data_IF_217555562961
#
_entry.id   IF_217555562961
#
_cell.length_a   1.000
_cell.length_b   1.000
_cell.length_c   1.000
_cell.angle_alpha   90.00
_cell.angle_beta   90.00
_cell.angle_gamma   90.00
#
_symmetry.space_group_name_H-M   'P 1'
#
loop_
_entity.id
_entity.type
_entity.pdbx_description
1 polymer ?
#
# COMPACT_ATOMS: atom_id res chain seq x y z
N UNK A 1 -30.00 21.70 6.72
CA UNK A 1 -29.64 22.63 5.71
C UNK A 1 -28.09 22.91 6.25
N UNK A 2 -28.25 23.01 7.63
CA UNK A 2 -26.28 23.47 8.12
C UNK A 2 -25.55 22.43 8.52
N UNK A 3 -25.89 21.09 8.90
CA UNK A 3 -24.78 20.03 8.57
C UNK A 3 -24.55 19.68 7.13
N UNK A 4 -25.10 20.16 5.93
CA UNK A 4 -24.33 19.95 4.54
C UNK A 4 -23.79 21.48 4.41
N UNK A 5 -24.28 22.04 4.56
CA UNK A 5 -23.29 23.48 4.81
C UNK A 5 -22.18 23.76 5.44
N UNK A 6 -22.05 22.89 6.24
CA UNK A 6 -20.89 22.93 7.35
C UNK A 6 -20.32 21.96 6.47
N UNK A 7 -20.20 20.95 6.08
CA UNK A 7 -19.37 19.57 5.71
C UNK A 7 -18.77 18.84 6.82
N UNK A 8 -20.19 18.82 7.91
CA UNK A 8 -19.84 18.33 9.17
C UNK A 8 -19.61 16.85 8.81
N UNK A 9 -20.15 16.07 7.98
CA UNK A 9 -20.44 14.63 7.72
C UNK A 9 -19.97 14.24 6.48
N UNK A 10 -18.75 14.64 6.02
CA UNK A 10 -17.96 14.45 5.04
C UNK A 10 -16.46 13.98 5.48
N UNK A 11 -15.47 13.54 4.43
CA UNK A 11 -13.99 12.60 5.29
C UNK A 11 -13.12 14.00 4.55
N UNK A 12 -12.47 14.51 6.02
CA UNK A 12 -11.69 15.28 6.48
C UNK A 12 -10.43 14.49 6.62
N UNK A 13 -9.40 15.14 5.74
CA UNK A 13 -7.81 15.23 5.87
C UNK A 13 -6.99 15.61 5.81
N UNK A 14 -6.38 15.65 6.93
CA UNK A 14 -4.51 16.19 6.55
C UNK A 14 -3.49 16.25 6.41
N UNK A 15 -3.72 16.03 4.16
CA UNK A 15 -3.01 15.69 3.64
C UNK A 15 -1.68 15.62 3.95
N UNK A 16 -0.58 16.60 4.43
CA UNK A 16 0.71 16.91 4.28
C UNK A 16 1.38 15.89 5.93
N UNK A 17 0.15 15.51 6.75
CA UNK A 17 0.53 15.12 8.10
C UNK A 17 0.11 14.01 7.95
N UNK A 18 -0.81 13.23 6.71
CA UNK A 18 -0.87 12.01 6.85
C UNK A 18 0.22 11.16 6.32
N UNK A 19 0.17 11.90 4.65
CA UNK A 19 1.61 11.40 3.92
C UNK A 19 2.85 11.09 4.83
N UNK A 20 3.25 12.13 5.57
CA UNK A 20 4.67 12.06 6.60
C UNK A 20 4.38 10.75 6.82
N UNK A 21 3.29 10.27 8.25
CA UNK A 21 3.09 9.65 9.10
C UNK A 21 2.88 8.33 8.17
N UNK A 22 2.01 8.25 6.86
CA UNK A 22 2.01 6.96 6.48
C UNK A 22 3.00 6.56 5.42
N UNK A 23 4.22 7.47 4.83
CA UNK A 23 5.23 6.67 4.34
C UNK A 23 6.02 5.71 5.47
N UNK A 24 6.46 6.43 6.89
CA UNK A 24 7.48 6.09 7.86
C UNK A 24 6.86 4.93 8.46
N UNK A 25 5.54 4.76 8.84
CA UNK A 25 4.62 3.69 9.01
C UNK A 25 4.33 2.39 8.48
N UNK A 26 4.33 2.20 7.11
CA UNK A 26 4.81 1.67 6.43
C UNK A 26 5.57 1.00 5.90
N UNK A 27 7.02 1.85 5.72
CA UNK A 27 8.16 1.51 5.94
C UNK A 27 8.85 0.63 6.91
N UNK A 28 8.32 1.02 8.32
CA UNK A 28 8.12 0.20 9.33
C UNK A 28 8.16 -1.07 9.59
N UNK A 29 6.44 -1.22 8.52
CA UNK A 29 5.62 -2.34 9.01
C UNK A 29 6.16 -3.57 7.80
N UNK A 30 6.80 -2.88 6.70
CA UNK A 30 7.04 -3.55 5.39
C UNK A 30 8.52 -4.30 5.98
N UNK A 31 9.26 -3.46 6.77
CA UNK A 31 10.53 -3.96 7.02
C UNK A 31 10.19 -5.15 8.31
N UNK A 32 9.24 -4.69 9.05
CA UNK A 32 9.42 -5.92 10.00
C UNK A 32 8.44 -7.08 9.53
N UNK A 33 7.80 -7.09 8.42
CA UNK A 33 7.35 -8.02 7.83
C UNK A 33 8.24 -9.20 7.32
N UNK A 34 9.09 -8.11 6.92
CA UNK A 34 10.43 -9.27 5.63
C UNK A 34 11.32 -9.93 6.93
N UNK A 35 11.35 -8.86 7.85
CA UNK A 35 12.41 -9.75 8.74
C UNK A 35 11.64 -11.11 9.49
N UNK A 36 10.64 -10.82 10.35
CA UNK A 36 9.58 -11.58 10.63
C UNK A 36 9.38 -13.18 9.46
N UNK A 37 9.08 -13.19 8.28
CA UNK A 37 9.57 -14.02 7.16
C UNK A 37 11.13 -14.39 7.10
N UNK A 38 12.07 -14.04 7.64
CA UNK A 38 13.04 -14.37 7.26
C UNK A 38 13.63 -13.73 5.66
N UNK A 39 12.64 -12.95 4.94
CA UNK A 39 13.79 -12.48 4.14
C UNK A 39 13.70 -11.29 3.67
N UNK A 40 14.52 -11.09 2.73
CA UNK A 40 14.98 -9.85 2.17
C UNK A 40 14.07 -9.44 1.05
N UNK A 41 14.70 -7.48 0.64
CA UNK A 41 13.51 -7.03 0.01
C UNK A 41 13.42 -7.33 -1.75
N UNK A 42 14.83 -8.40 -1.97
CA UNK A 42 15.30 -8.72 -3.23
C UNK A 42 14.03 -10.31 -3.41
N UNK A 43 14.19 -10.61 -2.49
CA UNK A 43 13.60 -12.13 -2.50
C UNK A 43 11.74 -11.58 -2.63
N UNK A 44 11.33 -10.56 -2.98
CA UNK A 44 9.69 -10.14 -3.06
C UNK A 44 9.74 -10.11 -4.56
N UNK A 45 8.82 -11.24 -5.14
CA UNK A 45 8.27 -10.89 -6.67
C UNK A 45 7.58 -9.82 -6.85
N UNK A 46 6.80 -9.37 -5.99
CA UNK A 46 5.74 -8.12 -6.35
C UNK A 46 4.96 -7.31 -4.85
N UNK A 47 5.32 -6.25 -4.81
CA UNK A 47 4.97 -5.30 -3.75
C UNK A 47 3.45 -5.09 -3.95
N UNK A 48 2.31 -5.42 -3.16
CA UNK A 48 1.24 -4.66 -3.56
C UNK A 48 0.85 -3.30 -2.04
N UNK A 49 0.81 -2.17 -2.42
CA UNK A 49 0.71 -1.40 -1.33
C UNK A 49 -1.05 -0.62 -1.09
N UNK A 50 -1.09 -0.08 -0.24
CA UNK A 50 -2.64 0.66 -0.46
C UNK A 50 -2.38 1.73 -1.51
N UNK A 51 -3.24 1.62 -1.98
CA UNK A 51 -3.46 2.57 -3.61
C UNK A 51 -3.91 3.60 -3.19
N UNK A 52 -3.06 4.62 -2.37
CA UNK A 52 -3.56 6.23 -1.92
C UNK A 52 -3.24 6.85 -2.87
N UNK A 53 -1.97 7.38 -2.97
CA UNK A 53 -1.64 8.15 -4.05
C UNK A 53 0.07 7.83 -4.13
N UNK A 54 0.56 8.10 -6.14
CA UNK A 54 1.53 7.80 -6.11
C UNK A 54 3.06 8.41 -5.80
N UNK A 55 3.09 8.92 -5.08
CA UNK A 55 3.52 9.84 -3.90
C UNK A 55 4.43 8.93 -2.37
N UNK A 56 3.15 8.33 -2.19
CA UNK A 56 3.50 7.57 -1.02
C UNK A 56 3.79 6.20 -1.31
N UNK A 57 3.59 5.86 -2.55
CA UNK A 57 4.02 4.54 -2.98
C UNK A 57 5.67 4.79 -3.46
N UNK A 58 5.76 6.13 -4.46
CA UNK A 58 7.12 6.04 -4.73
C UNK A 58 8.47 6.14 -3.57
N UNK A 59 7.64 6.73 -2.38
CA UNK A 59 8.92 7.29 -0.97
C UNK A 59 8.47 6.15 -0.62
N UNK A 60 7.83 4.60 -0.52
CA UNK A 60 8.37 3.53 -0.33
C UNK A 60 9.31 2.76 -0.96
N UNK A 61 8.78 3.04 -1.97
CA UNK A 61 9.56 2.25 -3.23
C UNK A 61 10.98 2.11 -2.75
N UNK A 62 11.46 3.76 -3.40
CA UNK A 62 12.50 4.62 -2.94
C UNK A 62 13.23 4.12 -1.76
N UNK A 63 12.58 3.54 -0.47
CA UNK A 63 12.88 4.07 0.92
C UNK A 63 13.56 2.36 1.08
N UNK A 64 12.45 1.34 0.21
CA UNK A 64 12.85 -0.13 0.22
C UNK A 64 14.23 -0.38 -1.17
N UNK A 65 14.47 0.61 -1.60
CA UNK A 65 15.56 -0.35 -2.48
C UNK A 65 14.61 -0.76 -3.84
N UNK A 66 13.49 -0.74 -3.66
CA UNK A 66 13.17 -1.50 -5.06
C UNK A 66 12.99 -0.89 -6.24
N UNK A 67 12.40 -1.53 -6.98
CA UNK A 67 12.85 -0.89 -8.26
C UNK A 67 10.57 -0.59 -8.69
N UNK A 68 10.56 0.42 -9.33
CA UNK A 68 9.25 0.77 -9.34
C UNK A 68 8.21 -0.13 -10.03
N UNK A 69 8.85 -0.99 -11.01
CA UNK A 69 8.03 -2.41 -11.59
C UNK A 69 7.46 -2.99 -10.69
N UNK A 70 8.54 -3.36 -9.26
CA UNK A 70 7.81 -4.58 -8.41
C UNK A 70 6.54 -3.93 -7.61
N UNK A 71 6.41 -2.64 -7.99
CA UNK A 71 5.07 -2.23 -7.33
C UNK A 71 4.17 -2.36 -8.44
N UNK A 72 3.19 -3.06 -7.80
CA UNK A 72 1.92 -3.12 -8.26
C UNK A 72 0.69 -1.72 -8.55
N UNK A 73 0.39 -1.54 -9.38
CA UNK A 73 -0.51 -0.05 -9.28
C UNK A 73 -1.43 -0.12 -10.37
N UNK A 74 -3.09 0.24 -9.84
CA UNK A 74 -3.88 0.52 -10.36
C UNK A 74 -4.66 1.79 -9.99
N UNK A 75 -4.03 2.79 -9.60
CA UNK A 75 -4.72 4.20 -8.78
C UNK A 75 -4.83 4.87 -9.86
N UNK A 76 -4.63 4.50 -11.03
CA UNK A 76 -5.13 5.61 -12.71
C UNK A 76 -6.52 5.23 -13.18
N UNK A 77 -6.55 3.77 -12.31
CA UNK A 77 -7.90 3.06 -13.32
C UNK A 77 -8.86 3.92 -12.24
N UNK A 78 -8.61 2.99 -10.74
CA UNK A 78 -9.44 3.01 -9.60
C UNK A 78 -9.60 3.71 -8.80
N UNK A 79 -8.49 4.80 -8.59
CA UNK A 79 -8.51 5.67 -7.67
C UNK A 79 -7.97 5.11 -5.77
N UNK A 80 -8.42 5.61 -4.89
CA UNK A 80 -8.25 5.03 -3.39
C UNK A 80 -9.62 4.53 -3.09
N UNK A 81 -9.53 3.40 -3.22
CA UNK A 81 -11.00 2.16 -2.93
C UNK A 81 -10.91 1.68 -1.16
N UNK A 82 -10.28 2.50 -0.56
CA UNK A 82 -9.96 2.35 0.81
C UNK A 82 -9.40 0.92 1.07
N UNK A 83 -10.36 0.20 1.89
CA UNK A 83 -9.98 -1.49 2.26
C UNK A 83 -9.81 -2.24 1.00
N UNK A 84 -10.58 -1.79 -0.05
CA UNK A 84 -10.44 -2.87 -1.29
C UNK A 84 -9.04 -2.37 -1.89
N UNK A 85 -8.47 -1.56 -1.59
CA UNK A 85 -7.56 -1.05 -2.72
C UNK A 85 -6.48 -2.45 -2.97
N UNK A 86 -5.94 -3.11 -1.60
CA UNK A 86 -4.94 -4.10 -1.54
C UNK A 86 -5.77 -4.87 -2.22
N UNK A 87 -7.21 -5.40 -1.89
CA UNK A 87 -7.60 -6.85 -2.44
C UNK A 87 -7.78 -6.27 -3.95
N UNK A 88 -8.06 -5.64 -4.87
CA UNK A 88 -8.01 -5.46 -5.90
C UNK A 88 -7.18 -5.51 -6.96
N UNK A 89 -5.89 -5.20 -5.93
CA UNK A 89 -4.42 -4.65 -6.58
C UNK A 89 -3.94 -6.36 -6.77
N UNK A 90 -4.43 -6.86 -5.84
CA UNK A 90 -3.70 -8.20 -5.70
C UNK A 90 -4.24 -9.65 -6.82
N UNK A 91 -5.79 -9.18 -6.71
CA UNK A 91 -6.66 -9.90 -8.00
C UNK A 91 -6.05 -9.53 -9.07
N UNK A 92 -5.43 -8.31 -9.49
CA UNK A 92 -5.47 -7.70 -10.63
C UNK A 92 -4.04 -8.40 -11.05
N UNK A 93 -3.06 -8.51 -9.92
CA UNK A 93 -1.34 -8.42 -10.16
C UNK A 93 -1.69 -10.74 -10.83
N UNK A 94 -2.61 -11.40 -9.85
CA UNK A 94 -2.60 -12.25 -10.43
C UNK A 94 -3.00 -12.59 -11.83
N UNK A 95 -4.61 -11.93 -11.97
CA UNK A 95 -4.90 -12.20 -13.15
C UNK A 95 -4.10 -11.45 -14.50
N UNK A 96 -2.88 -10.83 -13.90
CA UNK A 96 -1.92 -10.06 -15.01
C UNK A 96 -0.85 -10.82 -15.76
N UNK A 97 -0.68 -12.06 -14.46
CA UNK A 97 0.84 -12.84 -14.24
C UNK A 97 1.77 -12.20 -13.57
N UNK A 98 1.37 -11.13 -12.83
CA UNK A 98 2.29 -10.48 -12.26
C UNK A 98 3.10 -11.11 -10.76
N UNK A 99 2.32 -12.17 -10.71
CA UNK A 99 2.34 -12.94 -9.51
C UNK A 99 2.32 -14.58 -10.05
N UNK A 100 3.12 -15.43 -9.39
CA UNK A 100 2.95 -16.75 -9.76
C UNK A 100 3.27 -17.55 -8.48
N UNK A 101 2.61 -18.72 -8.78
CA UNK A 101 2.61 -19.63 -7.39
C UNK A 101 3.96 -19.87 -7.01
N UNK A 102 4.48 -19.86 -5.75
CA UNK A 102 5.99 -19.67 -4.95
C UNK A 102 6.00 -18.52 -5.16
N UNK A 103 5.86 -17.85 -6.06
CA UNK A 103 6.66 -16.38 -5.56
C UNK A 103 6.42 -15.38 -4.12
N UNK A 104 7.07 -14.72 -3.48
CA UNK A 104 6.36 -14.02 -2.15
C UNK A 104 6.27 -12.76 -2.42
N UNK A 105 5.01 -12.28 -2.34
CA UNK A 105 4.39 -11.00 -2.24
C UNK A 105 4.55 -10.27 -0.88
N UNK A 106 4.89 -8.76 -0.71
CA UNK A 106 4.71 -8.27 0.44
C UNK A 106 3.13 -7.52 0.00
N UNK A 107 2.87 -6.87 1.04
CA UNK A 107 1.56 -6.51 1.03
C UNK A 107 1.73 -5.46 1.96
N UNK A 108 1.34 -4.08 1.79
CA UNK A 108 1.58 -2.89 3.38
C UNK A 108 0.07 -1.79 3.15
N UNK A 109 -0.16 -1.49 4.10
CA UNK A 109 -1.28 -0.58 4.11
C UNK A 109 -1.19 0.17 4.88
N UNK A 110 -2.18 1.62 4.98
CA UNK A 110 -2.22 2.29 6.01
C UNK A 110 -3.90 3.04 5.94
N UNK A 111 -4.53 3.58 7.24
CA UNK A 111 -5.51 4.33 6.96
C UNK A 111 -5.67 5.02 8.11
N UNK A 112 -7.13 5.74 8.30
CA UNK A 112 -7.24 6.88 9.78
C UNK A 112 -7.38 5.67 10.69
N UNK A 113 -6.87 6.37 11.35
CA UNK A 113 -6.77 5.76 12.82
C UNK A 113 -5.51 6.82 13.57
N UNK A 114 -4.22 6.87 13.16
CA UNK A 114 -3.66 6.04 12.64
C UNK A 114 -3.58 4.48 12.78
N UNK A 115 -4.15 3.71 11.51
CA UNK A 115 -3.41 2.07 11.65
C UNK A 115 -3.11 1.99 10.17
N UNK A 116 -1.91 0.70 10.67
CA UNK A 116 -1.45 0.34 9.40
C UNK A 116 -1.01 -0.72 9.92
N UNK A 117 -0.23 -1.96 8.52
CA UNK A 117 -0.04 -3.44 8.64
C UNK A 117 0.21 -3.63 7.14
N UNK A 118 1.65 -4.69 7.74
CA UNK A 118 1.94 -5.15 6.28
C UNK A 118 2.25 -6.76 6.38
N UNK A 119 2.08 -7.69 5.50
CA UNK A 119 2.57 -9.10 5.62
C UNK A 119 3.24 -9.35 4.24
N UNK A 120 3.75 -10.39 4.47
CA UNK A 120 4.45 -11.03 3.33
C UNK A 120 3.70 -12.43 3.29
N UNK A 121 3.12 -13.21 2.05
CA UNK A 121 2.50 -13.90 1.45
C UNK A 121 3.27 -14.86 0.33
N UNK A 122 3.60 -16.36 0.44
CA UNK A 122 3.80 -17.33 -0.63
C UNK A 122 2.58 -17.67 -1.10
N UNK A 123 2.62 -16.65 -2.56
CA UNK A 123 1.44 -17.19 -3.42
C UNK A 123 1.25 -18.25 -4.30
#
# INVERSE_FOLDING_TARGET
>A
RENVDMNLVTIHMTGKEVYKQAVTAMLKAAKKALELAGLSIEDIACVIPHQANLRIMEAIADRLGISRDKMFVNLDRYGNTSAAAVAIALDEANRTGRIKRGDYVLMVVFGGGLTWASTVIEW
#
